data_IF_378487589910
#
_entry.id   IF_378487589910
#
_cell.length_a   1.000
_cell.length_b   1.000
_cell.length_c   1.000
_cell.angle_alpha   90.00
_cell.angle_beta   90.00
_cell.angle_gamma   90.00
#
_symmetry.space_group_name_H-M   'P 1'
#
loop_
_entity.id
_entity.type
_entity.pdbx_description
1 polymer ?
#
# COMPACT_ATOMS: atom_id res chain seq x y z
N UNK A 1 -22.38 15.43 14.75
CA UNK A 1 -22.33 13.99 14.98
C UNK A 1 -21.68 13.46 14.23
N UNK A 2 -20.83 13.05 13.58
CA UNK A 2 -20.58 12.26 12.29
C UNK A 2 -20.46 11.53 12.50
N UNK A 3 -21.58 10.37 12.01
CA UNK A 3 -21.63 8.92 11.72
C UNK A 3 -20.56 8.41 10.85
N UNK A 4 -19.53 8.26 10.53
CA UNK A 4 -19.09 7.12 9.35
C UNK A 4 -19.25 6.03 9.18
N UNK A 5 -20.07 5.37 8.25
CA UNK A 5 -20.46 4.08 8.39
C UNK A 5 -19.44 3.50 8.02
N UNK A 6 -18.99 2.26 8.56
CA UNK A 6 -17.87 1.33 8.28
C UNK A 6 -17.73 0.82 7.19
N UNK A 7 -18.59 0.87 6.59
CA UNK A 7 -18.35 0.25 5.23
C UNK A 7 -17.74 0.77 4.08
N UNK A 8 -16.27 0.40 4.39
CA UNK A 8 -15.27 0.73 2.98
C UNK A 8 -15.63 0.28 1.82
N UNK A 9 -16.05 -0.99 1.48
CA UNK A 9 -16.72 -1.03 0.27
C UNK A 9 -17.99 -1.94 0.27
N UNK A 10 -18.30 -2.30 -1.04
CA UNK A 10 -20.02 -2.80 -0.82
C UNK A 10 -19.62 -3.01 -2.56
N UNK A 11 -20.25 -4.47 -2.17
CA UNK A 11 -19.95 -5.29 -4.15
C UNK A 11 -21.41 -5.05 -4.68
N UNK A 12 -21.07 -3.92 -5.72
CA UNK A 12 -22.30 -3.67 -6.56
C UNK A 12 -22.15 -4.60 -7.46
N UNK A 13 -21.59 -5.29 -8.20
CA UNK A 13 -21.78 -6.26 -9.36
C UNK A 13 -21.87 -7.48 -8.94
N UNK A 14 -23.08 -8.40 -9.19
CA UNK A 14 -22.78 -9.88 -8.90
C UNK A 14 -22.66 -10.58 -10.37
N UNK A 15 -22.95 -9.86 -11.33
CA UNK A 15 -22.64 -10.86 -12.56
C UNK A 15 -21.54 -10.26 -13.38
N UNK A 16 -21.07 -11.53 -13.66
CA UNK A 16 -19.47 -11.27 -14.51
C UNK A 16 -18.35 -10.20 -14.12
N UNK A 17 -18.21 -10.38 -12.44
CA UNK A 17 -17.10 -9.71 -11.82
C UNK A 17 -15.66 -9.93 -12.67
N UNK A 18 -14.96 -8.94 -12.93
CA UNK A 18 -14.09 -8.34 -13.59
C UNK A 18 -12.92 -7.92 -12.70
N UNK A 19 -11.94 -7.82 -12.69
CA UNK A 19 -10.88 -6.51 -11.55
C UNK A 19 -10.29 -5.86 -12.58
N UNK A 20 -10.99 -4.64 -12.47
CA UNK A 20 -10.23 -3.67 -13.72
C UNK A 20 -9.02 -3.09 -12.90
N UNK A 21 -9.11 -2.85 -11.64
CA UNK A 21 -8.13 -2.53 -11.05
C UNK A 21 -6.48 -2.91 -11.20
N UNK A 22 -5.36 -2.74 -11.48
CA UNK A 22 -4.35 -3.20 -10.97
C UNK A 22 -3.38 -3.06 -9.90
N UNK A 23 -2.26 -4.01 -9.39
CA UNK A 23 -1.42 -3.62 -8.41
C UNK A 23 -0.52 -2.27 -9.04
N UNK A 24 -0.11 -1.58 -8.31
CA UNK A 24 0.95 -0.39 -9.18
C UNK A 24 2.59 -0.97 -9.27
N UNK A 25 2.55 -2.24 -8.76
CA UNK A 25 4.25 -2.37 -8.90
C UNK A 25 4.44 -3.20 -9.90
N UNK A 26 3.53 -4.65 -10.16
CA UNK A 26 3.57 -5.86 -11.10
C UNK A 26 2.67 -5.81 -12.04
N UNK A 27 1.20 -4.72 -11.92
CA UNK A 27 0.60 -4.65 -12.52
C UNK A 27 -0.71 -5.80 -12.73
N UNK A 28 -0.08 -6.62 -11.49
CA UNK A 28 -1.65 -8.20 -11.40
C UNK A 28 -3.15 -7.37 -11.28
N UNK A 29 -3.75 -7.90 -11.61
CA UNK A 29 -5.52 -7.56 -11.15
C UNK A 29 -5.96 -7.79 -9.95
N UNK A 30 -5.90 -6.27 -9.18
CA UNK A 30 -6.26 -5.96 -7.79
C UNK A 30 -6.99 -4.85 -7.33
N UNK A 31 -7.88 -5.22 -6.81
CA UNK A 31 -9.13 -4.31 -6.12
C UNK A 31 -8.67 -3.38 -4.71
N UNK A 32 -7.55 -4.24 -4.42
CA UNK A 32 -7.30 -3.71 -2.78
C UNK A 32 -6.77 -2.08 -2.83
N UNK A 33 -7.03 -1.10 -2.25
CA UNK A 33 -6.59 0.25 -2.20
C UNK A 33 -5.76 0.00 -0.77
N UNK A 34 -4.81 0.85 -0.96
CA UNK A 34 -4.05 1.08 0.50
C UNK A 34 -3.60 2.86 0.39
N UNK A 35 -2.99 3.38 1.46
CA UNK A 35 -3.21 5.06 1.46
C UNK A 35 -1.50 4.47 1.68
N UNK A 36 -0.44 5.42 0.83
CA UNK A 36 0.88 5.13 1.25
C UNK A 36 1.43 5.49 2.50
N UNK A 37 2.46 4.78 3.59
CA UNK A 37 2.98 4.86 4.18
C UNK A 37 3.47 5.95 5.19
N UNK A 38 3.97 6.94 3.80
CA UNK A 38 4.25 8.24 4.47
C UNK A 38 3.24 9.44 4.51
N UNK A 39 3.09 9.76 5.98
CA UNK A 39 1.81 10.54 6.17
C UNK A 39 1.73 11.78 5.08
N UNK A 40 2.74 11.95 4.50
CA UNK A 40 2.88 13.70 3.58
C UNK A 40 2.74 13.22 2.49
N UNK A 41 3.00 12.21 2.13
CA UNK A 41 1.97 11.43 0.54
C UNK A 41 0.92 11.09 0.78
N UNK A 42 0.23 10.51 1.31
CA UNK A 42 -0.87 9.77 2.01
C UNK A 42 -1.71 9.49 0.78
N UNK A 43 -0.78 8.94 -0.22
CA UNK A 43 -1.35 8.60 -1.91
C UNK A 43 -2.03 7.41 -1.94
N UNK A 44 -3.52 7.08 -2.53
CA UNK A 44 -4.09 6.18 -2.24
C UNK A 44 -3.70 5.43 -3.70
N UNK A 45 -3.79 4.08 -3.32
CA UNK A 45 -3.04 3.40 -4.73
C UNK A 45 -3.42 1.83 -4.52
N UNK A 46 -3.13 0.93 -5.67
CA UNK A 46 -3.43 -0.69 -5.70
C UNK A 46 -2.86 -1.42 -5.46
N UNK A 47 -2.98 -2.02 -4.40
CA UNK A 47 -1.52 -2.89 -4.03
C UNK A 47 -1.91 -4.11 -3.68
N UNK A 48 -1.70 -5.12 -3.46
CA UNK A 48 -1.33 -6.60 -2.95
C UNK A 48 -0.71 -6.76 -1.51
N UNK A 49 -1.78 -7.53 -0.63
CA UNK A 49 -0.73 -7.25 0.75
C UNK A 49 1.11 -7.88 0.38
N UNK A 50 1.30 -8.30 0.02
CA UNK A 50 2.63 -9.45 -0.78
C UNK A 50 3.43 -7.97 -0.96
N UNK A 51 3.06 -6.92 -2.23
CA UNK A 51 3.85 -5.99 -2.76
C UNK A 51 3.56 -4.62 -1.58
N UNK A 52 2.56 -4.78 -0.63
CA UNK A 52 2.78 -3.33 0.32
C UNK A 52 3.91 -4.02 1.58
N UNK A 53 3.82 -5.09 1.69
CA UNK A 53 5.17 -5.56 2.64
C UNK A 53 6.40 -5.47 1.99
N UNK A 54 6.48 -5.94 0.25
CA UNK A 54 7.56 -5.73 -0.32
C UNK A 54 8.44 -4.36 -0.18
N UNK A 55 7.03 -3.29 -0.27
CA UNK A 55 7.82 -1.97 -0.72
C UNK A 55 7.24 -1.15 0.53
N UNK A 56 7.40 -1.83 1.95
CA UNK A 56 7.41 -0.41 3.25
C UNK A 56 6.21 -0.03 3.09
N UNK A 57 4.66 -0.46 2.35
CA UNK A 57 3.39 0.15 2.24
C UNK A 57 4.20 1.71 1.84
N UNK A 58 4.87 2.02 1.05
CA UNK A 58 5.40 3.28 0.22
C UNK A 58 4.83 2.97 -1.19
N UNK A 59 4.63 3.96 -1.92
CA UNK A 59 4.38 4.49 -3.18
C UNK A 59 5.64 4.48 -4.14
N UNK A 60 6.34 4.79 -3.59
CA UNK A 60 8.00 4.93 -4.17
C UNK A 60 9.14 4.84 -3.26
N UNK A 61 10.35 4.73 -3.89
CA UNK A 61 11.56 4.84 -3.19
C UNK A 61 11.62 5.77 -1.82
N UNK A 62 11.25 7.03 -2.19
CA UNK A 62 11.50 8.02 -1.43
C UNK A 62 10.74 8.43 -0.22
N UNK A 63 9.44 7.59 -0.53
CA UNK A 63 8.46 7.17 0.63
C UNK A 63 8.50 5.97 1.42
N UNK A 64 9.17 5.59 0.71
CA UNK A 64 9.63 4.03 1.71
C UNK A 64 10.74 4.12 3.03
N UNK A 65 11.71 5.41 2.19
CA UNK A 65 12.55 5.66 3.09
C UNK A 65 12.59 7.02 4.20
N UNK A 66 11.06 7.28 3.94
CA UNK A 66 10.15 8.57 5.14
C UNK A 66 10.67 8.14 6.42
N UNK A 67 11.30 9.25 7.12
CA UNK A 67 11.37 9.00 8.51
C UNK A 67 9.89 8.65 9.58
N UNK A 68 8.85 9.32 9.25
CA UNK A 68 8.15 9.00 9.50
C UNK A 68 6.46 7.82 9.19
N UNK A 69 7.39 7.03 8.12
CA UNK A 69 6.74 5.79 7.25
C UNK A 69 5.44 4.76 8.30
N UNK A 70 4.45 4.62 8.45
CA UNK A 70 3.71 4.03 9.54
C UNK A 70 3.98 2.90 9.34
N UNK A 71 4.37 2.24 8.53
CA UNK A 71 4.33 0.66 8.28
C UNK A 71 5.34 0.22 8.68
N UNK A 72 6.59 0.87 8.47
CA UNK A 72 7.66 1.23 9.29
C UNK A 72 7.31 0.85 10.51
N UNK A 73 7.17 1.76 11.10
CA UNK A 73 6.49 1.91 12.62
C UNK A 73 5.68 0.99 13.28
N UNK A 74 4.57 0.63 12.45
CA UNK A 74 3.93 -0.70 13.32
C UNK A 74 4.09 -1.96 12.93
N UNK A 75 5.85 -2.29 12.24
CA UNK A 75 5.98 -3.80 12.33
C UNK A 75 7.56 -3.59 12.71
N UNK A 76 7.96 -2.40 13.64
CA UNK A 76 9.15 -1.89 14.44
C UNK A 76 10.59 -2.21 13.55
N UNK A 77 10.26 -2.58 12.67
CA UNK A 77 11.66 -2.69 11.07
C UNK A 77 12.97 -1.83 11.90
N UNK A 78 14.07 -2.57 11.46
CA UNK A 78 15.42 -1.85 12.00
C UNK A 78 15.88 -1.39 10.54
N UNK A 79 16.65 -0.09 10.86
CA UNK A 79 17.06 0.65 9.76
C UNK A 79 17.87 -0.35 9.03
N UNK A 80 18.73 -1.72 8.97
CA UNK A 80 19.13 -2.54 8.46
C UNK A 80 17.94 -2.70 7.21
N UNK A 81 16.75 -3.56 8.03
CA UNK A 81 16.01 -4.34 7.43
C UNK A 81 15.24 -3.28 6.12
N UNK A 82 14.89 -2.05 6.56
CA UNK A 82 14.40 -0.88 5.83
C UNK A 82 15.34 -0.76 4.44
N UNK A 83 16.94 -0.60 4.41
CA UNK A 83 17.82 -0.64 3.37
C UNK A 83 18.19 -1.71 2.77
N UNK A 84 17.76 -3.01 3.25
CA UNK A 84 17.99 -4.30 2.40
C UNK A 84 16.82 -3.97 1.65
N UNK A 85 15.94 -3.89 2.26
CA UNK A 85 14.52 -4.17 1.56
C UNK A 85 14.34 -3.16 0.46
N UNK A 86 14.08 -1.64 0.80
CA UNK A 86 14.58 -0.44 -0.32
C UNK A 86 15.36 -0.87 -1.08
N UNK A 87 16.45 -1.28 -1.28
CA UNK A 87 17.55 -1.14 -2.11
C UNK A 87 17.28 -2.75 -3.50
N UNK A 88 16.77 -4.25 -2.66
CA UNK A 88 16.23 -5.02 -3.28
C UNK A 88 15.04 -4.92 -4.74
N UNK A 89 13.99 -3.97 -3.78
CA UNK A 89 12.50 -3.82 -4.13
C UNK A 89 12.46 -2.90 -4.95
N UNK A 90 13.31 -1.30 -4.86
CA UNK A 90 13.25 -0.07 -5.76
C UNK A 90 14.68 -0.54 -6.45
N UNK A 91 14.56 -0.62 -7.53
CA UNK A 91 15.42 -0.55 -8.60
C UNK A 91 15.61 1.15 -8.82
#
# INVERSE_FOLDING_TARGET
MYVFDERIAVEINHVDKQVVGRDWFDGTPCERYVNCSNPECNRQFLTSAENEARHLGACSKECAQHPHNRYIKEHSLTDTEITETVAANFK
#
